data_IF_972049639301
#
_entry.id   IF_972049639301
#
_cell.length_a   1.000
_cell.length_b   1.000
_cell.length_c   1.000
_cell.angle_alpha   90.00
_cell.angle_beta   90.00
_cell.angle_gamma   90.00
#
_symmetry.space_group_name_H-M   'P 1'
#
loop_
_entity.id
_entity.type
_entity.pdbx_description
1 polymer ?
#
# COMPACT_ATOMS: atom_id res chain seq x y z
N UNK A 1 5.68 -4.85 -12.50
CA UNK A 1 4.31 -3.76 -12.24
C UNK A 1 3.44 -4.77 -11.79
N UNK A 2 2.46 -4.30 -10.78
CA UNK A 2 1.27 -5.22 -9.61
C UNK A 2 0.44 -3.98 -9.98
N UNK A 3 -0.54 -5.25 -10.36
CA UNK A 3 -1.59 -4.50 -10.12
C UNK A 3 -3.05 -5.34 -8.99
N UNK A 4 -3.60 -4.03 -8.60
CA UNK A 4 -4.94 -4.45 -7.57
C UNK A 4 -5.69 -3.87 -7.45
N UNK A 5 -6.94 -4.43 -7.14
CA UNK A 5 -7.99 -3.71 -6.57
C UNK A 5 -8.20 -3.01 -4.96
N UNK A 6 -8.82 -2.41 -4.47
CA UNK A 6 -9.26 -2.03 -3.43
C UNK A 6 -10.87 -1.64 -3.36
N UNK A 7 -11.55 -2.55 -2.18
CA UNK A 7 -12.59 -2.33 -1.74
C UNK A 7 -12.87 -1.40 -0.87
N UNK A 8 -14.07 -0.24 -0.59
CA UNK A 8 -13.68 1.00 0.07
C UNK A 8 -15.40 0.94 0.41
N UNK A 9 -15.91 0.54 1.79
CA UNK A 9 -16.96 0.46 1.87
C UNK A 9 -17.55 2.49 2.33
N UNK A 10 -18.15 2.80 2.14
CA UNK A 10 -18.67 3.72 2.20
C UNK A 10 -19.77 4.32 3.28
N UNK A 11 -20.26 4.81 4.10
CA UNK A 11 -21.42 5.03 4.88
C UNK A 11 -22.49 5.96 4.63
N UNK A 12 -21.86 6.27 3.23
CA UNK A 12 -23.07 7.63 3.22
C UNK A 12 -21.65 9.10 2.92
N UNK A 13 -22.36 10.07 2.58
CA UNK A 13 -21.19 11.11 2.22
C UNK A 13 -20.18 11.66 3.23
N UNK A 14 -18.95 11.61 2.61
CA UNK A 14 -17.83 12.32 3.37
C UNK A 14 -16.99 11.74 2.89
N UNK A 15 -15.52 11.52 3.67
CA UNK A 15 -14.23 10.88 3.55
C UNK A 15 -13.81 9.96 4.34
N UNK A 16 -13.29 9.05 3.33
CA UNK A 16 -13.10 7.79 3.60
C UNK A 16 -11.70 7.51 3.52
N UNK A 17 -10.56 7.75 4.92
CA UNK A 17 -8.82 7.19 4.56
C UNK A 17 -8.36 6.19 3.84
N UNK A 18 -7.50 6.51 3.15
CA UNK A 18 -7.33 4.87 1.86
C UNK A 18 -5.25 4.53 2.34
N UNK A 19 -4.78 6.31 2.75
CA UNK A 19 -3.57 5.66 3.45
C UNK A 19 -3.30 4.84 3.73
N UNK A 20 -3.43 4.08 5.12
CA UNK A 20 -3.36 2.88 5.66
C UNK A 20 -3.53 1.71 4.93
N UNK A 21 -4.88 1.51 4.36
CA UNK A 21 -5.11 -0.29 3.68
C UNK A 21 -4.36 0.11 2.83
N UNK A 22 -3.96 1.31 1.94
CA UNK A 22 -2.81 1.27 0.95
C UNK A 22 -1.40 0.73 1.23
N UNK A 23 -1.30 1.44 3.06
CA UNK A 23 0.06 1.24 3.11
C UNK A 23 0.39 -0.34 3.78
N UNK A 24 -0.59 -0.95 3.95
CA UNK A 24 -0.67 -2.29 4.41
C UNK A 24 -0.38 -3.30 2.92
N UNK A 25 -1.39 -2.95 2.20
CA UNK A 25 -1.12 -3.57 0.45
C UNK A 25 0.41 -3.07 0.10
N UNK A 26 1.46 -1.98 -0.12
CA UNK A 26 2.69 -1.81 -0.32
C UNK A 26 3.32 -2.88 0.18
N UNK A 27 3.46 -2.74 1.74
CA UNK A 27 4.48 -3.43 2.51
C UNK A 27 4.46 -5.08 1.82
N UNK A 28 3.36 -5.74 0.97
CA UNK A 28 3.44 -6.92 0.93
C UNK A 28 3.79 -7.15 -0.73
N UNK A 29 4.26 -6.21 -1.36
CA UNK A 29 4.79 -5.96 -2.88
C UNK A 29 6.03 -6.48 -2.99
N UNK A 30 6.80 -5.75 -1.98
CA UNK A 30 8.45 -6.26 -2.04
C UNK A 30 8.95 -4.47 -2.98
N UNK A 31 8.08 -3.59 -3.07
CA UNK A 31 9.15 -2.32 -3.81
C UNK A 31 8.85 -1.26 -3.16
N UNK A 32 10.38 -1.14 -2.83
CA UNK A 32 10.79 0.41 -2.33
C UNK A 32 10.24 1.05 -2.59
N UNK A 33 10.61 1.58 -3.73
CA UNK A 33 10.24 2.48 -4.56
C UNK A 33 9.82 2.95 -6.07
N UNK A 34 9.08 4.13 -5.90
CA UNK A 34 8.23 3.77 -7.39
C UNK A 34 7.29 5.06 -7.67
N UNK A 35 6.06 4.06 -7.77
CA UNK A 35 4.89 5.18 -8.12
C UNK A 35 3.40 4.17 -8.11
N UNK A 36 2.43 4.90 -7.91
CA UNK A 36 1.33 4.27 -7.46
C UNK A 36 0.21 5.26 -7.88
N UNK A 37 -0.28 4.17 -9.18
CA UNK A 37 -1.20 5.03 -9.64
C UNK A 37 -3.19 4.26 -9.43
N UNK A 38 -4.26 5.31 -8.67
CA UNK A 38 -5.25 5.13 -8.77
C UNK A 38 -5.50 5.57 -9.44
N UNK A 39 -7.44 4.78 -9.90
CA UNK A 39 -8.39 5.19 -10.45
C UNK A 39 -9.69 4.81 -9.63
N UNK A 40 -10.43 5.64 -9.14
CA UNK A 40 -11.92 5.54 -8.60
C UNK A 40 -12.91 4.99 -10.18
N UNK A 41 -13.12 4.17 -9.48
CA UNK A 41 -13.93 3.20 -10.49
C UNK A 41 -15.42 3.54 -10.68
N UNK A 42 -15.89 5.05 -10.28
CA UNK A 42 -17.18 5.27 -9.63
C UNK A 42 -17.03 6.84 -10.44
N UNK A 43 -18.62 7.20 -11.04
CA UNK A 43 -18.60 8.59 -11.50
C UNK A 43 -19.45 9.75 -10.24
N UNK A 44 -19.58 8.97 -8.95
CA UNK A 44 -20.61 10.03 -7.98
C UNK A 44 -19.59 9.77 -6.58
N UNK A 45 -18.09 9.31 -6.85
CA UNK A 45 -17.29 9.29 -5.49
C UNK A 45 -15.65 10.06 -5.97
N UNK A 46 -14.57 10.39 -5.99
CA UNK A 46 -13.91 11.13 -6.29
C UNK A 46 -12.64 10.14 -4.74
N UNK A 47 -11.08 10.64 -5.59
CA UNK A 47 -9.87 10.83 -4.88
C UNK A 47 -9.53 12.05 -4.39
N UNK A 48 -8.65 12.64 -3.23
CA UNK A 48 -8.30 13.94 -2.70
C UNK A 48 -7.04 13.70 -1.44
N UNK A 49 -6.11 14.38 -1.79
CA UNK A 49 -5.06 14.42 -0.68
C UNK A 49 -5.56 15.86 0.19
N UNK A 50 -5.57 15.77 1.20
CA UNK A 50 -5.96 16.43 2.77
C UNK A 50 -5.32 16.73 3.65
N UNK A 51 -6.02 17.69 4.68
CA UNK A 51 -4.86 17.77 6.28
C UNK A 51 -5.76 16.52 6.77
N UNK A 52 -5.22 15.81 7.61
CA UNK A 52 -5.27 14.63 8.48
C UNK A 52 -5.38 14.79 10.28
N UNK A 53 -4.96 16.31 10.42
CA UNK A 53 -4.56 16.54 11.71
C UNK A 53 -6.28 17.28 12.27
N UNK A 54 -6.80 18.22 11.68
CA UNK A 54 -7.89 18.55 12.06
C UNK A 54 -9.14 17.91 10.97
N UNK A 55 -9.84 17.47 11.73
CA UNK A 55 -10.94 17.44 11.31
C UNK A 55 -12.35 18.40 10.56
N UNK A 56 -12.27 19.42 11.33
CA UNK A 56 -13.33 20.77 10.62
C UNK A 56 -12.30 21.31 9.11
N UNK A 57 -11.03 20.47 8.29
CA UNK A 57 -10.99 21.00 7.42
C UNK A 57 -12.06 20.25 6.10
N UNK A 58 -12.08 19.04 6.65
CA UNK A 58 -12.77 17.83 5.42
C UNK A 58 -14.60 18.88 6.09
N UNK A 59 -14.77 18.98 7.02
CA UNK A 59 -16.31 19.21 7.06
C UNK A 59 -16.44 21.00 6.12
N UNK A 60 -15.44 21.61 6.51
CA UNK A 60 -15.22 23.21 5.65
C UNK A 60 -15.07 22.58 3.87
N UNK A 61 -14.06 21.72 3.79
CA UNK A 61 -14.53 20.93 2.35
C UNK A 61 -15.85 20.69 1.87
N UNK A 62 -16.78 19.60 2.56
CA UNK A 62 -17.60 19.43 2.13
C UNK A 62 -18.68 20.30 2.50
N UNK A 63 -19.03 21.59 3.37
CA UNK A 63 -19.75 22.09 3.40
C UNK A 63 -19.77 23.58 2.24
N UNK A 64 -18.51 23.68 1.86
CA UNK A 64 -18.06 24.60 0.33
C UNK A 64 -18.86 23.93 -0.84
N UNK A 65 -18.51 22.12 -0.53
CA UNK A 65 -18.90 21.79 -2.23
C UNK A 65 -20.59 21.52 -1.69
N UNK A 66 -21.22 21.67 -0.93
CA UNK A 66 -22.67 21.48 -0.96
C UNK A 66 -23.51 23.00 -1.21
N UNK A 67 -22.25 24.05 -0.98
CA UNK A 67 -22.62 25.39 -1.41
C UNK A 67 -22.74 25.98 -3.15
N UNK A 68 -21.81 24.84 -3.65
CA UNK A 68 -21.17 24.92 -4.87
C UNK A 68 -21.88 24.20 -6.07
N UNK A 69 -22.43 22.87 -5.52
CA UNK A 69 -22.94 21.94 -6.50
C UNK A 69 -24.34 21.22 -5.54
N UNK A 70 -25.15 22.24 -5.10
CA UNK A 70 -26.88 22.22 -4.39
C UNK A 70 -27.24 21.28 -4.64
N UNK A 71 -27.69 19.89 -3.64
CA UNK A 71 -29.07 19.37 -4.32
C UNK A 71 -30.10 19.71 -4.84
N UNK A 72 -30.42 20.72 -4.38
CA UNK A 72 -32.14 21.35 -4.61
C UNK A 72 -31.96 22.37 -6.02
N UNK A 73 -30.97 22.32 -6.79
CA UNK A 73 -31.24 22.66 -7.82
C UNK A 73 -31.41 21.47 -9.36
N UNK A 74 -32.34 22.33 -10.29
CA UNK A 74 -33.57 21.32 -10.43
C UNK A 74 -32.39 20.99 -12.04
N UNK A 75 -31.63 19.74 -11.50
CA UNK A 75 -31.23 19.10 -12.38
C UNK A 75 -31.87 17.87 -13.08
N UNK A 76 -31.48 17.59 -14.13
CA UNK A 76 -32.46 16.89 -15.28
C UNK A 76 -32.07 15.34 -14.85
N UNK A 77 -31.50 14.86 -14.15
CA UNK A 77 -30.61 13.88 -14.14
C UNK A 77 -30.49 13.66 -12.39
N UNK A 78 -32.11 12.95 -11.77
CA UNK A 78 -32.24 12.91 -10.70
C UNK A 78 -33.04 11.37 -10.46
N UNK A 79 -32.35 10.50 -11.40
CA UNK A 79 -33.07 9.20 -11.39
C UNK A 79 -33.19 8.21 -10.25
N UNK A 80 -31.59 8.46 -9.36
CA UNK A 80 -31.30 7.99 -8.17
C UNK A 80 -31.33 8.72 -6.56
N UNK A 81 -32.15 10.14 -6.96
CA UNK A 81 -32.66 11.27 -6.08
C UNK A 81 -32.03 12.41 -5.93
N UNK A 82 -31.92 13.24 -5.20
CA UNK A 82 -31.46 14.54 -5.18
C UNK A 82 -29.54 14.65 -5.33
N UNK A 83 -29.49 13.83 -4.57
CA UNK A 83 -27.78 13.57 -4.88
C UNK A 83 -26.99 13.39 -6.12
N UNK A 84 -27.91 12.46 -7.10
CA UNK A 84 -27.16 11.72 -8.49
C UNK A 84 -26.50 12.85 -9.15
N UNK A 85 -27.39 13.86 -9.66
CA UNK A 85 -26.48 14.36 -10.42
C UNK A 85 -25.93 15.74 -9.85
N UNK A 86 -25.61 15.91 -8.15
CA UNK A 86 -24.76 16.57 -7.79
C UNK A 86 -23.81 15.80 -7.81
N UNK A 87 -23.06 14.37 -6.92
CA UNK A 87 -22.37 13.59 -7.09
C UNK A 87 -21.45 13.68 -8.53
N UNK A 88 -21.98 13.65 -9.75
CA UNK A 88 -21.16 13.45 -10.44
C UNK A 88 -21.04 14.89 -11.00
N UNK A 89 -21.06 16.25 -10.89
CA UNK A 89 -20.46 17.27 -10.97
C UNK A 89 -19.44 17.07 -10.02
N UNK A 90 -20.01 16.53 -8.60
CA UNK A 90 -18.63 17.16 -7.42
C UNK A 90 -17.13 16.20 -7.96
N UNK A 91 -17.50 15.30 -8.64
CA UNK A 91 -16.54 14.11 -9.16
C UNK A 91 -15.32 14.98 -10.71
N UNK A 92 -16.52 15.70 -10.97
CA UNK A 92 -16.03 16.38 -12.43
C UNK A 92 -15.12 17.17 -11.97
N UNK A 93 -15.16 18.40 -10.80
CA UNK A 93 -15.00 19.72 -10.34
C UNK A 93 -13.15 18.82 -9.27
N UNK A 94 -13.23 17.61 -9.03
CA UNK A 94 -12.30 16.94 -7.90
C UNK A 94 -11.41 15.87 -8.96
N UNK A 95 -11.52 14.81 -8.51
CA UNK A 95 -10.53 13.94 -9.69
C UNK A 95 -10.88 12.98 -9.52
N UNK A 96 -11.26 11.68 -10.20
CA UNK A 96 -11.11 10.42 -10.34
C UNK A 96 -10.18 9.54 -10.26
N UNK A 97 -8.55 10.10 -11.02
CA UNK A 97 -7.15 9.70 -10.67
C UNK A 97 -6.43 10.71 -9.82
N UNK A 98 -5.22 9.58 -9.74
CA UNK A 98 -3.90 10.42 -8.78
C UNK A 98 -2.64 9.21 -8.62
N UNK A 99 -1.52 9.68 -9.14
CA UNK A 99 -0.44 9.36 -8.97
C UNK A 99 0.19 9.53 -7.68
N UNK A 100 0.51 8.62 -6.93
CA UNK A 100 1.74 9.00 -5.91
C UNK A 100 2.48 8.76 -5.66
N UNK A 101 3.58 8.77 -5.07
CA UNK A 101 5.19 8.52 -4.86
C UNK A 101 4.94 7.90 -3.82
N UNK A 102 5.52 6.71 -4.34
CA UNK A 102 6.62 5.69 -2.78
C UNK A 102 7.67 5.96 -3.12
N UNK A 103 8.52 5.41 -1.32
CA UNK A 103 9.06 6.12 -0.72
C UNK A 103 9.73 4.55 0.38
N UNK A 104 10.60 4.05 0.46
CA UNK A 104 10.90 3.01 1.26
C UNK A 104 9.49 2.26 1.55
N UNK A 105 9.24 1.49 0.89
CA UNK A 105 8.18 0.25 0.81
C UNK A 105 6.90 1.31 1.50
N UNK A 106 6.34 2.48 1.32
CA UNK A 106 5.33 3.57 2.07
C UNK A 106 4.96 4.39 0.57
N UNK A 107 3.57 5.33 1.09
CA UNK A 107 3.27 6.82 0.17
C UNK A 107 4.43 7.50 1.20
N UNK A 108 5.02 8.28 -0.26
CA UNK A 108 5.47 9.21 -0.01
C UNK A 108 4.31 10.55 0.53
N UNK A 109 4.26 10.64 1.69
CA UNK A 109 3.16 12.01 2.04
C UNK A 109 3.67 13.03 2.88
N UNK A 110 3.29 14.19 2.63
CA UNK A 110 4.22 15.41 3.93
C UNK A 110 2.74 15.02 5.42
N UNK A 111 3.37 15.29 6.40
CA UNK A 111 3.22 15.02 7.81
C UNK A 111 1.73 15.11 7.75
N UNK A 112 1.01 16.25 7.21
CA UNK A 112 -0.40 16.62 7.13
C UNK A 112 -1.22 15.89 6.53
N UNK A 113 -0.60 15.48 5.31
CA UNK A 113 -1.28 14.77 3.92
C UNK A 113 -1.94 13.31 4.50
N UNK A 114 -3.35 12.98 4.18
CA UNK A 114 -3.66 11.80 3.74
C UNK A 114 -4.20 11.68 2.38
N UNK A 115 -4.20 10.50 2.21
CA UNK A 115 -5.54 10.53 0.58
C UNK A 115 -6.64 9.50 1.48
N UNK A 116 -7.76 10.05 0.28
CA UNK A 116 -8.76 9.87 0.73
C UNK A 116 -9.81 9.55 -0.59
N UNK A 117 -10.64 8.86 -0.02
CA UNK A 117 -11.79 8.79 -1.04
C UNK A 117 -12.94 9.80 -0.24
N UNK A 118 -13.68 10.63 -1.14
CA UNK A 118 -14.54 11.66 -1.04
C UNK A 118 -15.80 10.96 -1.76
N UNK A 119 -16.73 10.20 -0.52
CA UNK A 119 -17.89 9.88 -1.46
C UNK A 119 -18.93 10.72 -1.64
N UNK A 120 -20.04 11.26 -2.48
CA UNK A 120 -20.74 12.17 -2.91
C UNK A 120 -22.30 11.88 -2.39
N UNK A 121 -22.37 10.36 -2.49
CA UNK A 121 -23.95 9.95 -2.08
C UNK A 121 -24.07 10.08 -0.83
N UNK A 122 -25.18 10.05 -0.49
CA UNK A 122 -25.67 10.34 1.02
C UNK A 122 -25.85 8.92 1.07
N UNK A 123 -26.52 7.57 0.70
CA UNK A 123 -26.48 6.31 0.67
C UNK A 123 -25.09 5.43 1.16
N UNK A 124 -24.96 4.77 1.69
CA UNK A 124 -23.67 3.82 1.79
C UNK A 124 -23.44 2.70 0.37
N UNK A 125 -22.20 3.34 0.24
CA UNK A 125 -22.02 2.16 -1.36
C UNK A 125 -20.77 1.53 -1.16
N UNK A 126 -20.63 0.58 -2.18
CA UNK A 126 -19.44 0.04 -2.20
C UNK A 126 -18.48 0.70 -2.99
N UNK A 127 -17.30 0.65 -2.78
CA UNK A 127 -16.29 1.55 -4.08
C UNK A 127 -15.35 1.08 -4.24
N UNK A 128 -14.66 1.18 -5.49
CA UNK A 128 -13.01 0.21 -5.79
C UNK A 128 -12.47 1.03 -6.53
N UNK A 129 -11.41 1.05 -6.28
CA UNK A 129 -10.13 1.65 -6.53
C UNK A 129 -9.66 0.77 -7.34
N UNK A 130 -8.89 0.88 -8.50
CA UNK A 130 -7.78 0.99 -9.23
C UNK A 130 -6.87 1.31 -9.01
N UNK A 131 -5.70 0.09 -8.63
CA UNK A 131 -4.16 0.05 -8.09
C UNK A 131 -3.23 0.07 -9.31
N UNK A 132 -2.41 0.82 -9.35
CA UNK A 132 -1.36 0.50 -10.65
C UNK A 132 0.03 0.88 -10.20
N UNK A 133 0.54 -0.45 -9.77
CA UNK A 133 2.34 0.03 -9.16
C UNK A 133 3.11 -0.49 -9.85
N UNK A 134 3.89 0.60 -10.02
CA UNK A 134 5.46 0.65 -10.57
C UNK A 134 6.61 1.31 -10.23
N UNK A 135 7.68 0.23 -9.95
CA UNK A 135 8.81 0.40 -8.83
C UNK A 135 9.95 -0.49 -9.22
N UNK A 136 11.14 -0.53 -8.32
CA UNK A 136 11.99 -1.00 -8.00
C UNK A 136 11.48 -2.00 -6.53
N UNK A 137 12.03 -3.02 -6.43
CA UNK A 137 11.76 -3.83 -5.06
C UNK A 137 13.10 -3.23 -4.48
N UNK A 138 13.12 -3.62 -3.49
CA UNK A 138 14.32 -3.67 -2.35
C UNK A 138 15.74 -4.38 -2.73
N UNK A 139 16.71 -3.52 -3.28
CA UNK A 139 18.04 -4.31 -3.71
C UNK A 139 18.78 -4.97 -2.67
N UNK A 140 18.63 -4.48 -1.43
CA UNK A 140 18.94 -5.11 -0.22
C UNK A 140 18.37 -6.97 -0.42
N UNK A 141 17.03 -7.20 0.29
CA UNK A 141 16.33 -7.95 0.04
C UNK A 141 16.47 -8.64 -1.26
N UNK A 142 16.89 -8.12 -2.17
CA UNK A 142 17.01 -9.83 -3.78
C UNK A 142 18.56 -9.41 -3.47
N UNK A 143 19.26 -9.12 -2.88
CA UNK A 143 20.85 -8.85 -2.35
C UNK A 143 21.30 -10.43 -1.98
N UNK A 144 20.07 -10.72 -0.71
CA UNK A 144 20.25 -11.56 0.26
C UNK A 144 19.74 -12.73 0.26
N UNK A 145 18.34 -12.42 -1.15
CA UNK A 145 17.81 -13.70 -1.37
C UNK A 145 18.67 -14.48 -2.51
N UNK A 146 19.26 -13.79 -3.72
CA UNK A 146 19.84 -13.72 -4.47
C UNK A 146 21.23 -14.45 -3.87
N UNK A 147 22.07 -14.25 -2.72
CA UNK A 147 23.21 -14.76 -2.06
C UNK A 147 22.41 -15.97 -1.35
N UNK A 148 21.73 -16.16 -0.72
CA UNK A 148 21.37 -17.54 -0.43
C UNK A 148 20.64 -18.46 -1.45
N UNK A 149 19.89 -18.26 -2.70
CA UNK A 149 19.83 -18.96 -3.89
C UNK A 149 21.14 -19.49 -4.52
N UNK A 150 22.17 -18.85 -4.16
CA UNK A 150 23.35 -18.94 -4.91
C UNK A 150 24.41 -20.26 -4.03
N UNK A 151 24.29 -19.48 -2.69
CA UNK A 151 24.74 -20.80 -1.46
C UNK A 151 23.72 -22.06 -1.80
N UNK A 152 22.87 -22.04 -1.82
CA UNK A 152 21.79 -23.90 -1.92
C UNK A 152 22.24 -24.05 -3.65
N UNK A 153 22.92 -23.35 -4.43
CA UNK A 153 22.69 -23.97 -5.74
C UNK A 153 24.29 -24.67 -5.36
N UNK A 154 25.12 -24.10 -4.84
CA UNK A 154 26.50 -24.84 -4.46
C UNK A 154 26.26 -25.89 -3.47
N UNK A 155 25.45 -25.79 -2.75
CA UNK A 155 25.42 -26.89 -1.53
C UNK A 155 25.21 -28.40 -2.47
N UNK A 156 26.44 -28.93 -2.07
CA UNK A 156 26.61 -30.45 -2.81
C UNK A 156 26.39 -31.48 -1.65
N UNK A 157 25.27 -31.95 -1.80
CA UNK A 157 24.73 -32.79 -0.56
C UNK A 157 25.90 -34.52 -0.13
N UNK A 158 26.45 -34.64 -1.65
CA UNK A 158 27.20 -36.03 -1.60
C UNK A 158 28.74 -35.42 -1.74
N UNK A 159 29.18 -34.24 -1.29
CA UNK A 159 30.31 -33.58 -1.39
C UNK A 159 31.24 -34.93 -0.24
N UNK A 160 30.27 -34.79 1.15
CA UNK A 160 31.15 -36.02 2.43
C UNK A 160 31.59 -37.35 1.63
N UNK A 161 30.36 -37.47 1.04
CA UNK A 161 30.56 -39.00 0.30
C UNK A 161 31.67 -38.94 -0.67
N UNK A 162 31.56 -38.33 -1.60
CA UNK A 162 32.88 -38.47 -2.66
C UNK A 162 34.15 -38.21 -2.12
N UNK A 163 34.19 -37.23 -0.96
CA UNK A 163 36.14 -37.06 -0.47
C UNK A 163 35.79 -38.27 0.34
N UNK A 164 35.29 -38.81 0.48
CA UNK A 164 35.42 -40.47 1.44
C UNK A 164 35.66 -40.53 2.90
N UNK A 165 34.27 -39.56 3.21
CA UNK A 165 34.61 -39.02 4.91
C UNK A 165 35.14 -38.54 5.44
N UNK A 166 36.66 -38.05 4.57
CA UNK A 166 37.64 -37.69 5.72
C UNK A 166 37.16 -36.00 5.92
N UNK A 167 37.64 -35.79 6.92
CA UNK A 167 37.18 -34.37 7.88
C UNK A 167 38.11 -33.29 6.76
N UNK A 168 38.05 -32.78 6.36
CA UNK A 168 38.94 -31.33 5.77
C UNK A 168 39.34 -30.51 6.47
N UNK A 169 40.52 -29.89 6.60
CA UNK A 169 40.76 -28.84 7.54
C UNK A 169 40.00 -27.97 7.35
N UNK A 170 38.77 -27.35 6.56
CA UNK A 170 38.14 -26.49 6.52
C UNK A 170 36.76 -27.40 7.56
N UNK A 171 36.21 -28.72 7.27
CA UNK A 171 35.31 -29.15 8.47
C UNK A 171 35.90 -29.34 9.78
N UNK A 172 36.98 -29.01 10.28
CA UNK A 172 38.01 -29.53 11.49
C UNK A 172 37.56 -27.77 11.98
N UNK A 173 37.48 -26.85 11.03
CA UNK A 173 37.78 -25.09 11.44
C UNK A 173 36.30 -24.91 12.03
N UNK A 174 35.32 -25.23 11.37
CA UNK A 174 33.73 -25.30 11.35
C UNK A 174 33.06 -26.04 12.62
N UNK A 175 33.82 -27.45 13.09
CA UNK A 175 33.39 -27.97 14.52
C UNK A 175 34.13 -27.24 15.20
N UNK A 176 35.93 -26.84 15.53
CA UNK A 176 36.23 -25.92 16.54
C UNK A 176 35.29 -24.79 16.46
N UNK A 177 34.64 -23.93 15.76
CA UNK A 177 34.15 -22.96 15.70
C UNK A 177 32.97 -23.35 16.48
N UNK A 178 32.45 -24.19 16.30
CA UNK A 178 30.86 -24.46 17.23
C UNK A 178 31.25 -24.84 18.22
N UNK A 179 32.33 -25.68 19.15
CA UNK A 179 32.71 -25.87 20.28
C UNK A 179 33.03 -24.66 21.13
N UNK A 180 34.06 -23.31 20.56
CA UNK A 180 33.91 -22.15 21.19
C UNK A 180 32.51 -21.38 21.14
N UNK A 181 31.40 -21.48 20.61
CA UNK A 181 30.12 -20.98 21.09
C UNK A 181 29.64 -21.72 21.43
N UNK A 182 29.79 -23.05 21.85
CA UNK A 182 28.66 -23.94 22.91
C UNK A 182 28.96 -24.19 24.23
N UNK A 183 30.71 -23.42 24.24
CA UNK A 183 31.37 -23.48 25.61
C UNK A 183 30.77 -21.57 26.43
N UNK A 184 30.04 -20.97 26.19
CA UNK A 184 29.76 -19.71 26.21
C UNK A 184 28.57 -19.38 26.87
N UNK A 185 27.46 -20.50 26.83
CA UNK A 185 26.41 -20.15 27.54
C UNK A 185 26.63 -20.38 28.59
N UNK A 186 26.24 -19.49 29.59
CA UNK A 186 26.25 -20.36 31.19
C UNK A 186 24.97 -20.86 31.72
N UNK A 187 25.06 -21.98 32.12
CA UNK A 187 23.86 -22.09 33.04
C UNK A 187 23.01 -21.58 33.33
N UNK A 188 21.94 -21.46 33.26
CA UNK A 188 20.66 -20.56 33.79
C UNK A 188 20.54 -20.89 35.56
N UNK A 189 20.40 -20.25 36.45
CA UNK A 189 20.22 -20.06 37.81
C UNK A 189 18.60 -20.72 37.67
#
# INVERSE_FOLDING_TARGET
MIQHELDVPTRGSGFTRLDPIINRWLATTGISNGALHLTCLHTSASLTINENADPRVLDDLASWMDRVVPRNHPYRHDDEGPDDMPAHIRTALTAQTMTLSLAKGRLWLGTWQAVYLWEHRDAAHQRRIACQLIGEQDSAAQRATKLNQDILQRHDPDAWARDGGLDTDVDLMVDRLHDITSDSLPADP
#
